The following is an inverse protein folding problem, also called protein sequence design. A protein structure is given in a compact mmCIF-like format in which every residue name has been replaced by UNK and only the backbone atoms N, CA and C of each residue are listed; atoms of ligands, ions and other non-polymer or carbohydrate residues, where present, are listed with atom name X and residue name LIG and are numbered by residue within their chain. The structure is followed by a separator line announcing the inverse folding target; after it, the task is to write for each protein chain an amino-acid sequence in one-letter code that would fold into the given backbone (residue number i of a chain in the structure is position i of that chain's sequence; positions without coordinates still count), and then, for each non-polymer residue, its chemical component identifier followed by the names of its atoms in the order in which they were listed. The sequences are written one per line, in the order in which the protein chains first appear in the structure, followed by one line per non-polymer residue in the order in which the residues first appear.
data_IF_989228840331
#
_entry.id   IF_989228840331
#
_cell.length_a   1.000
_cell.length_b   1.000
_cell.length_c   1.000
_cell.angle_alpha   90.00
_cell.angle_beta   90.00
_cell.angle_gamma   90.00
#
_symmetry.space_group_name_H-M   'P 1'
#
loop_
_entity.id
_entity.type
_entity.pdbx_description
1 polymer ?
#
# COMPACT_ATOMS: atom_id res chain seq x y z
N UNK A 1 -10.90 27.86 -13.50
CA UNK A 1 -9.74 27.09 -13.55
C UNK A 1 -10.95 25.58 -12.84
N UNK A 2 -10.52 24.38 -13.72
CA UNK A 2 -11.29 23.04 -13.68
C UNK A 2 -10.35 22.46 -12.51
N UNK A 3 -10.35 22.29 -11.48
CA UNK A 3 -10.12 21.43 -10.35
C UNK A 3 -9.76 19.73 -10.99
N UNK A 4 -8.95 18.95 -11.14
CA UNK A 4 -9.00 18.19 -11.28
C UNK A 4 -9.70 16.39 -10.69
N UNK A 5 -10.84 16.63 -11.41
CA UNK A 5 -12.01 15.46 -10.89
C UNK A 5 -11.28 13.92 -10.58
N UNK A 6 -9.97 14.10 -10.15
CA UNK A 6 -9.47 12.14 -10.42
C UNK A 6 -9.34 11.97 -8.61
N UNK A 7 -9.32 12.78 -7.92
CA UNK A 7 -9.00 12.59 -6.43
C UNK A 7 -9.85 11.88 -5.36
N UNK A 8 -11.40 12.31 -5.80
CA UNK A 8 -12.44 11.61 -5.21
C UNK A 8 -12.96 9.89 -5.31
N UNK A 9 -12.11 9.37 -6.55
CA UNK A 9 -12.60 8.31 -6.77
C UNK A 9 -11.99 7.52 -5.73
N UNK A 10 -10.11 7.72 -5.42
CA UNK A 10 -9.77 6.28 -4.54
C UNK A 10 -9.81 6.09 -3.24
N UNK A 11 -11.05 6.93 -2.74
CA UNK A 11 -11.48 7.68 -1.24
C UNK A 11 -12.38 6.66 -1.07
N UNK A 12 -13.16 5.68 -1.95
CA UNK A 12 -14.24 5.18 -1.96
C UNK A 12 -13.67 3.15 -1.66
N UNK A 13 -13.13 3.34 -2.73
CA UNK A 13 -12.44 1.68 -2.71
C UNK A 13 -11.06 1.54 -1.46
N UNK A 14 -9.84 2.45 -1.34
CA UNK A 14 -9.14 2.63 -0.04
C UNK A 14 -9.70 2.49 1.45
N UNK A 15 -10.87 2.44 1.31
CA UNK A 15 -11.84 2.27 2.91
C UNK A 15 -11.78 0.89 3.40
N UNK A 16 -11.54 -0.09 2.18
CA UNK A 16 -11.41 -1.39 2.97
C UNK A 16 -10.20 -1.42 3.74
N UNK A 17 -9.03 -1.13 3.21
CA UNK A 17 -7.72 -1.54 3.89
C UNK A 17 -7.70 -0.30 5.15
N UNK A 18 -8.44 0.54 5.38
CA UNK A 18 -7.83 1.49 6.29
C UNK A 18 -8.03 0.81 7.38
N UNK A 19 -8.74 -0.19 8.05
CA UNK A 19 -8.77 -0.56 9.45
C UNK A 19 -8.39 -2.18 9.27
N UNK A 20 -8.36 -2.37 10.62
CA UNK A 20 -7.69 -3.94 10.45
C UNK A 20 -9.44 -4.87 10.40
N UNK A 21 -8.65 -6.04 9.36
CA UNK A 21 -9.55 -6.63 8.91
C UNK A 21 -10.01 -7.48 10.14
N UNK A 22 -11.45 -7.15 10.68
CA UNK A 22 -11.87 -8.32 12.11
C UNK A 22 -12.06 -9.76 11.15
N UNK A 23 -11.15 -10.40 12.64
CA UNK A 23 -11.72 -11.77 12.69
C UNK A 23 -12.22 -11.94 13.89
N UNK A 24 -13.55 -11.96 13.94
CA UNK A 24 -14.35 -12.78 15.17
C UNK A 24 -14.57 -13.95 14.44
N UNK A 25 -13.86 -15.12 14.07
CA UNK A 25 -13.31 -15.77 15.21
C UNK A 25 -12.05 -17.02 15.33
N UNK A 26 -11.61 -16.97 13.74
CA UNK A 26 -10.45 -17.84 12.73
C UNK A 26 -9.06 -17.33 12.77
N UNK A 27 -8.69 -16.16 13.35
CA UNK A 27 -7.38 -15.70 13.05
C UNK A 27 -6.52 -15.27 14.65
N UNK A 28 -7.64 -16.33 15.52
CA UNK A 28 -6.63 -16.22 16.86
C UNK A 28 -6.12 -17.68 16.66
N UNK A 29 -5.35 -17.93 16.10
CA UNK A 29 -4.57 -19.61 16.68
C UNK A 29 -3.13 -18.68 15.58
N UNK A 30 -2.65 -18.80 16.97
CA UNK A 30 -0.84 -18.58 16.47
C UNK A 30 -0.59 -17.46 15.80
N UNK A 31 -0.40 -16.48 16.49
CA UNK A 31 0.66 -15.18 16.66
C UNK A 31 2.28 -15.41 17.22
N UNK A 32 2.68 -16.55 16.75
CA UNK A 32 3.94 -16.92 17.15
C UNK A 32 4.94 -17.31 16.57
N UNK A 33 5.29 -16.21 15.60
CA UNK A 33 6.31 -16.17 14.99
C UNK A 33 6.58 -14.52 14.33
N UNK A 34 7.82 -13.63 14.69
CA UNK A 34 7.82 -12.36 14.31
C UNK A 34 7.35 -11.63 13.26
N UNK A 35 7.03 -12.38 12.32
CA UNK A 35 6.25 -11.50 10.96
C UNK A 35 5.25 -12.30 10.15
N UNK A 36 4.52 -12.09 11.17
CA UNK A 36 2.84 -12.89 10.80
C UNK A 36 1.73 -11.70 10.85
N UNK A 37 2.33 -10.40 10.46
CA UNK A 37 2.12 -9.27 11.35
C UNK A 37 0.21 -8.12 10.29
N UNK A 38 -0.36 -8.45 10.69
CA UNK A 38 -1.56 -7.61 10.46
C UNK A 38 -1.36 -6.13 10.18
N UNK A 39 -1.86 -6.12 9.33
CA UNK A 39 -1.18 -4.69 8.67
C UNK A 39 -2.40 -3.89 7.93
N UNK A 40 -2.47 -2.59 8.56
CA UNK A 40 -3.54 -2.00 7.60
C UNK A 40 -3.10 -0.62 7.22
N UNK A 41 -4.02 0.56 6.36
CA UNK A 41 -3.35 2.07 6.05
C UNK A 41 -3.06 2.80 7.55
N UNK A 42 -4.04 2.76 8.30
CA UNK A 42 -4.11 3.46 9.44
C UNK A 42 -3.04 3.24 10.68
N UNK A 43 -2.51 1.94 10.80
CA UNK A 43 -0.81 1.53 10.99
C UNK A 43 0.08 1.97 10.80
N UNK A 44 0.02 2.19 9.10
CA UNK A 44 1.46 2.81 8.44
C UNK A 44 1.48 4.58 8.48
N UNK A 45 0.14 5.11 8.64
CA UNK A 45 -0.12 6.25 8.85
C UNK A 45 0.17 6.65 10.33
N UNK A 46 0.14 5.83 11.38
CA UNK A 46 0.81 6.29 12.45
C UNK A 46 2.48 5.86 12.50
N UNK A 47 2.91 4.73 12.16
CA UNK A 47 4.03 4.69 11.74
C UNK A 47 4.66 5.47 11.08
N UNK A 48 4.02 6.37 10.11
CA UNK A 48 4.60 7.11 9.16
C UNK A 48 4.84 8.74 10.08
N UNK A 49 3.99 9.08 10.88
CA UNK A 49 3.75 10.00 11.83
C UNK A 49 5.20 9.96 13.12
N UNK A 50 5.67 9.07 12.87
CA UNK A 50 6.24 8.82 14.20
C UNK A 50 8.10 8.57 13.51
N UNK A 51 7.49 8.50 12.12
CA UNK A 51 9.41 8.73 11.49
C UNK A 51 10.29 7.91 11.33
N UNK A 52 9.45 6.30 11.98
CA UNK A 52 10.33 5.29 12.01
C UNK A 52 10.31 4.62 10.45
N UNK A 53 10.37 4.66 9.53
CA UNK A 53 10.05 4.26 7.90
C UNK A 53 11.36 4.86 7.53
N UNK A 54 11.95 3.57 6.84
CA UNK A 54 12.85 3.98 5.72
C UNK A 54 11.54 3.44 4.57
N UNK A 55 12.11 4.18 2.99
CA UNK A 55 11.33 3.79 2.25
C UNK A 55 11.26 2.40 1.99
N UNK A 56 12.07 1.11 2.09
CA UNK A 56 11.81 -0.40 1.66
C UNK A 56 11.38 -0.77 2.83
N UNK A 57 10.96 -0.37 4.10
CA UNK A 57 10.33 -0.41 5.12
C UNK A 57 8.53 -0.02 4.52
N UNK A 58 8.44 1.01 4.74
CA UNK A 58 7.44 1.35 3.92
C UNK A 58 6.79 0.67 2.95
N UNK A 59 7.52 0.16 1.71
CA UNK A 59 6.79 -0.04 0.77
C UNK A 59 6.67 -1.90 0.87
N UNK A 60 7.09 -2.59 1.80
CA UNK A 60 7.28 -3.98 2.70
C UNK A 60 5.81 -4.01 3.42
N UNK A 61 5.46 -2.40 4.02
CA UNK A 61 4.21 -2.90 4.82
C UNK A 61 2.55 -2.89 3.88
N UNK A 62 2.81 -1.86 2.69
CA UNK A 62 2.18 -1.45 1.82
C UNK A 62 1.95 -2.91 0.88
N UNK A 63 2.88 -3.56 0.59
CA UNK A 63 2.56 -4.79 -0.20
C UNK A 63 1.75 -5.68 0.66
N UNK A 64 2.32 -5.71 2.06
CA UNK A 64 1.73 -6.98 3.04
C UNK A 64 0.14 -6.61 3.12
N UNK A 65 -0.29 -5.05 3.19
CA UNK A 65 -1.66 -4.99 3.23
C UNK A 65 -2.58 -5.65 2.07
N UNK A 66 -1.85 -5.82 0.85
CA UNK A 66 -2.57 -6.10 -0.39
C UNK A 66 -2.73 -7.25 -0.60
N UNK A 67 -1.39 -8.30 0.02
CA UNK A 67 -0.87 -10.08 0.36
C UNK A 67 -2.46 -10.30 1.18
N UNK A 68 -2.34 -9.49 2.38
CA UNK A 68 -3.58 -10.17 3.35
C UNK A 68 -4.52 -10.26 2.66
N UNK A 69 -5.18 -8.59 2.15
CA UNK A 69 -6.70 -8.51 1.72
C UNK A 69 -6.59 -9.89 0.52
N UNK A 70 -6.23 -10.32 -0.09
CA UNK A 70 -6.09 -11.17 -1.15
C UNK A 70 -6.27 -12.62 -0.15
N UNK A 71 -5.51 -12.48 0.03
CA UNK A 71 -5.94 -14.02 0.82
C UNK A 71 -7.12 -14.13 1.85
N UNK A 72 -7.31 -13.08 2.64
CA UNK A 72 -8.76 -13.50 3.39
C UNK A 72 -10.06 -13.27 2.35
N UNK A 73 -10.06 -12.23 1.67
CA UNK A 73 -11.10 -11.64 -0.66
C UNK A 73 -10.57 -13.34 -1.35
N UNK A 74 -10.06 -13.94 -0.87
CA UNK A 74 -9.38 -14.52 -2.02
C UNK A 74 -10.82 -15.19 -3.19
N UNK A 75 -12.09 -15.65 -2.06
CA UNK A 75 -13.14 -16.21 -3.02
C UNK A 75 -14.43 -15.20 -3.76
N UNK A 76 -14.18 -13.84 -3.34
CA UNK A 76 -15.06 -12.76 -3.29
C UNK A 76 -15.05 -11.86 -4.22
N UNK A 77 -15.48 -10.88 -4.66
CA UNK A 77 -15.27 -9.83 -5.72
C UNK A 77 -14.81 -8.48 -4.81
N UNK A 78 -14.54 -8.91 -3.58
CA UNK A 78 -13.49 -7.90 -2.62
C UNK A 78 -12.04 -8.12 -2.93
N UNK A 79 -11.51 -9.19 -3.68
CA UNK A 79 -10.56 -9.91 -3.61
C UNK A 79 -9.68 -9.03 -5.30
N UNK A 80 -10.42 -9.11 -5.95
CA UNK A 80 -10.72 -7.73 -7.29
C UNK A 80 -10.24 -6.55 -7.07
N UNK A 81 -10.78 -5.94 -5.36
CA UNK A 81 -9.80 -4.26 -5.65
C UNK A 81 -9.35 -4.54 -4.60
N UNK A 82 -8.51 -5.24 -4.01
CA UNK A 82 -7.33 -5.46 -3.52
C UNK A 82 -6.23 -5.83 -4.56
N UNK A 83 -6.34 -6.20 -5.42
CA UNK A 83 -5.61 -6.15 -7.27
C UNK A 83 -5.28 -5.07 -7.29
N UNK A 84 -6.62 -4.56 -7.74
CA UNK A 84 -6.74 -3.20 -8.56
C UNK A 84 -6.24 -1.78 -8.23
N UNK A 85 -6.35 -1.88 -6.81
CA UNK A 85 -4.97 -1.19 -5.86
C UNK A 85 -3.70 -1.53 -5.50
N UNK A 86 -3.65 -2.65 -5.87
CA UNK A 86 -1.91 -3.12 -5.80
C UNK A 86 -1.63 -2.67 -6.99
N UNK A 87 -1.98 -2.74 -8.18
CA UNK A 87 -1.55 -2.72 -9.44
C UNK A 87 -1.95 -0.29 -9.71
N UNK A 88 -2.46 0.01 -9.08
CA UNK A 88 -2.85 1.22 -9.31
C UNK A 88 -1.25 1.68 -8.12
N UNK A 89 -1.06 0.90 -7.35
CA UNK A 89 0.15 1.48 -6.49
C UNK A 89 1.65 1.30 -6.95
N UNK A 90 1.75 0.30 -7.54
CA UNK A 90 2.99 -0.10 -8.31
C UNK A 90 3.15 0.12 -9.61
N UNK A 91 2.23 0.69 -10.55
CA UNK A 91 2.30 1.56 -11.09
C UNK A 91 3.16 3.21 -10.70
N UNK A 92 2.32 3.66 -9.79
CA UNK A 92 2.58 5.10 -9.42
C UNK A 92 4.01 5.08 -8.93
N UNK A 93 4.22 4.07 -7.73
CA UNK A 93 5.43 4.03 -7.72
C UNK A 93 6.60 3.82 -8.55
N UNK A 94 6.40 3.10 -9.89
CA UNK A 94 7.12 3.11 -11.06
C UNK A 94 7.47 4.45 -11.39
N UNK A 95 6.26 5.27 -11.56
CA UNK A 95 6.39 6.66 -11.92
C UNK A 95 7.39 7.35 -11.34
N UNK A 96 7.44 7.51 -10.41
CA UNK A 96 8.07 8.17 -9.65
C UNK A 96 9.39 7.55 -9.23
N UNK A 97 10.01 6.39 -9.23
CA UNK A 97 11.06 6.26 -9.19
C UNK A 97 12.06 6.52 -10.63
N UNK A 98 11.57 6.16 -11.84
CA UNK A 98 11.59 6.69 -13.28
C UNK A 98 11.71 8.11 -13.20
N UNK A 99 10.87 9.08 -12.84
CA UNK A 99 11.32 10.48 -12.77
C UNK A 99 12.73 10.81 -11.95
N UNK A 100 13.17 10.32 -10.68
CA UNK A 100 14.29 11.01 -9.70
C UNK A 100 15.34 9.82 -10.74
N UNK A 101 15.20 8.87 -11.45
CA UNK A 101 16.51 8.46 -12.56
C UNK A 101 16.75 9.22 -13.31
N UNK A 102 15.40 9.62 -14.13
CA UNK A 102 15.78 10.78 -15.42
C UNK A 102 16.63 11.96 -15.22
N UNK A 103 16.06 12.54 -13.69
CA UNK A 103 16.29 13.49 -13.66
C UNK A 103 17.81 13.90 -12.48
N UNK A 104 18.14 12.93 -12.55
CA UNK A 104 20.05 12.41 -12.76
C UNK A 104 20.64 12.44 -13.25
N UNK A 105 19.97 11.66 -14.35
CA UNK A 105 20.92 11.59 -15.89
C UNK A 105 20.63 13.03 -16.84
N UNK A 106 19.91 14.12 -16.45
CA UNK A 106 20.35 15.30 -16.96
C UNK A 106 21.43 16.09 -16.51
N UNK A 107 21.78 15.91 -15.27
CA UNK A 107 22.92 16.67 -14.43
C UNK A 107 24.73 16.42 -14.88
N UNK A 108 24.42 15.03 -15.58
CA UNK A 108 25.34 14.71 -16.20
C UNK A 108 26.22 15.67 -17.77
N UNK A 109 26.72 16.33 -17.14
CA UNK A 109 27.51 17.91 -18.26
C UNK A 109 28.61 16.38 -18.68
N UNK A 110 28.99 16.86 -20.39
CA UNK A 110 29.94 15.72 -20.72
C UNK A 110 30.86 16.53 -20.35
N UNK A 111 31.99 16.15 -20.05
CA UNK A 111 33.38 16.88 -19.98
C UNK A 111 33.88 17.57 -21.39
#
# INVERSE_FOLDING_TARGET
MKESSGSQQCLGQSGVLARQMQPEEQLIRDYGEPFREAMWLDLVKERLAEKVYTVAWFLRDMRLIFRNHKTFYKASDFGQVGLDLEAEFEKNLKEVLTFHEANKNSFQIPP
#
